data_IF_448513812663
#
_entry.id   IF_448513812663
#
_cell.length_a   1.000
_cell.length_b   1.000
_cell.length_c   1.000
_cell.angle_alpha   90.00
_cell.angle_beta   90.00
_cell.angle_gamma   90.00
#
_symmetry.space_group_name_H-M   'P 1'
#
loop_
_entity.id
_entity.type
_entity.pdbx_description
1 polymer ?
#
# COMPACT_ATOMS: atom_id res chain seq x y z
N UNK A 1 32.68 16.89 14.32
CA UNK A 1 33.72 15.43 14.24
C UNK A 1 33.75 14.95 15.59
N UNK A 2 33.27 13.82 16.30
CA UNK A 2 33.18 13.29 17.69
C UNK A 2 31.90 13.91 18.38
N UNK A 3 30.15 13.43 18.05
CA UNK A 3 29.34 13.76 19.00
C UNK A 3 28.02 12.22 18.28
N UNK A 4 28.76 11.41 16.99
CA UNK A 4 27.95 10.44 17.02
C UNK A 4 28.84 8.97 17.76
N UNK A 5 30.10 8.64 18.00
CA UNK A 5 30.16 7.46 18.81
C UNK A 5 29.77 6.85 19.36
N UNK A 6 28.31 7.20 20.20
CA UNK A 6 27.76 6.50 20.99
C UNK A 6 26.38 6.66 20.78
N UNK A 7 25.89 5.98 19.56
CA UNK A 7 24.61 5.14 19.26
C UNK A 7 24.48 4.08 19.82
N UNK A 8 22.92 3.92 20.92
CA UNK A 8 22.80 3.10 21.84
C UNK A 8 22.93 1.61 21.21
N UNK A 9 23.96 0.46 21.82
CA UNK A 9 23.94 -1.26 21.46
C UNK A 9 23.51 -1.67 20.83
N UNK A 10 21.97 -1.57 20.95
CA UNK A 10 20.55 -2.37 20.32
C UNK A 10 20.97 -1.96 18.91
N UNK A 11 22.02 -1.46 18.14
CA UNK A 11 21.69 -0.91 16.56
C UNK A 11 22.89 -2.24 16.03
N UNK A 12 23.68 -2.50 16.87
CA UNK A 12 25.14 -3.95 16.64
C UNK A 12 24.31 -4.62 16.35
N UNK A 13 23.80 -5.21 16.90
CA UNK A 13 22.53 -6.46 16.48
C UNK A 13 21.53 -5.94 15.64
N UNK A 14 21.83 -7.05 14.78
CA UNK A 14 20.59 -6.04 13.72
C UNK A 14 18.80 -7.34 14.13
N UNK A 15 19.50 -8.29 15.06
CA UNK A 15 18.00 -9.05 15.51
C UNK A 15 17.65 -8.41 16.49
N UNK A 16 18.31 -7.66 17.57
CA UNK A 16 17.73 -6.80 18.57
C UNK A 16 16.93 -5.76 17.66
N UNK A 17 17.53 -4.69 17.22
CA UNK A 17 16.97 -3.75 16.68
C UNK A 17 15.41 -4.24 15.88
N UNK A 18 15.32 -5.39 14.64
CA UNK A 18 14.20 -6.07 14.45
C UNK A 18 13.18 -6.09 15.55
N UNK A 19 13.43 -7.25 16.80
CA UNK A 19 12.64 -7.20 17.57
C UNK A 19 12.16 -6.29 18.42
N UNK A 20 12.73 -5.00 18.80
CA UNK A 20 12.42 -3.76 19.23
C UNK A 20 11.82 -2.69 18.28
N UNK A 21 11.63 -3.24 16.55
CA UNK A 21 10.78 -2.53 15.86
C UNK A 21 9.34 -3.35 16.17
N UNK A 22 9.74 -4.65 16.22
CA UNK A 22 8.27 -5.80 16.06
C UNK A 22 7.20 -5.13 17.61
N UNK A 23 8.44 -4.69 18.46
CA UNK A 23 7.43 -4.63 19.92
C UNK A 23 7.17 -3.17 19.81
N UNK A 24 7.59 -2.04 19.56
CA UNK A 24 7.10 -0.50 19.09
C UNK A 24 6.14 -0.73 17.89
N UNK A 25 6.11 -1.30 17.10
CA UNK A 25 4.86 -1.26 15.40
C UNK A 25 3.58 -2.28 16.35
N UNK A 26 3.91 -3.16 17.72
CA UNK A 26 2.82 -3.69 18.00
C UNK A 26 2.06 -2.52 19.36
N UNK A 27 3.26 -1.86 19.97
CA UNK A 27 2.48 -0.95 20.51
C UNK A 27 1.59 -0.64 20.15
N UNK A 28 2.03 0.13 19.30
CA UNK A 28 1.24 1.52 18.23
C UNK A 28 0.19 1.23 17.84
N UNK A 29 -0.25 -0.48 17.50
CA UNK A 29 -1.21 -0.79 16.21
C UNK A 29 -2.01 -2.16 16.69
N UNK A 30 -1.32 -2.92 17.70
CA UNK A 30 -2.62 -3.98 18.31
C UNK A 30 -3.15 -3.52 19.27
N UNK A 31 -2.40 -2.61 20.25
CA UNK A 31 -3.02 -2.04 21.58
C UNK A 31 -4.41 -1.64 21.45
N UNK A 32 -5.45 -2.39 21.47
CA UNK A 32 -7.05 -1.59 21.79
C UNK A 32 -7.50 -1.67 20.22
N UNK A 33 -6.71 -2.27 19.20
CA UNK A 33 -7.16 -2.63 17.58
C UNK A 33 -8.62 -3.15 17.78
N UNK A 34 -9.47 -2.49 16.80
CA UNK A 34 -11.14 -3.14 17.18
C UNK A 34 -11.77 -2.08 17.47
N UNK A 35 -11.70 -1.72 19.21
CA UNK A 35 -12.72 -0.95 19.43
C UNK A 35 -12.30 0.18 19.32
N UNK A 36 -10.93 0.66 18.87
CA UNK A 36 -10.36 1.94 18.85
C UNK A 36 -10.92 3.30 17.96
N UNK A 37 -11.72 3.16 16.67
CA UNK A 37 -12.08 3.64 16.49
C UNK A 37 -13.20 3.25 15.15
N UNK A 38 -14.48 4.11 14.53
CA UNK A 38 -15.65 3.63 13.59
C UNK A 38 -15.29 4.42 12.73
N UNK A 39 -14.53 3.72 11.56
CA UNK A 39 -14.86 4.45 10.04
C UNK A 39 -15.43 4.28 9.32
N UNK A 40 -16.32 5.64 8.82
CA UNK A 40 -17.47 4.95 7.68
C UNK A 40 -17.20 4.06 6.68
N UNK A 41 -15.83 4.47 6.36
CA UNK A 41 -15.36 3.50 5.01
C UNK A 41 -15.12 2.14 5.70
N UNK A 42 -14.89 1.95 6.84
CA UNK A 42 -14.78 0.44 7.50
C UNK A 42 -15.83 0.04 7.57
N UNK A 43 -17.28 0.37 7.52
CA UNK A 43 -18.45 -0.05 7.34
C UNK A 43 -18.55 -0.82 5.96
N UNK A 44 -18.22 -0.21 5.11
CA UNK A 44 -18.60 -0.47 3.65
C UNK A 44 -17.34 -1.74 3.35
N UNK A 45 -16.34 -1.38 3.46
CA UNK A 45 -15.32 -2.41 3.46
C UNK A 45 -15.61 -3.92 4.04
N UNK A 46 -16.26 -4.28 5.30
CA UNK A 46 -17.10 -5.06 5.44
C UNK A 46 -18.31 -5.91 4.81
N UNK A 47 -18.85 -5.01 4.18
CA UNK A 47 -19.57 -5.69 3.42
C UNK A 47 -19.64 -5.52 1.78
N UNK A 48 -18.31 -5.08 1.49
CA UNK A 48 -17.60 -5.66 0.11
C UNK A 48 -16.92 -6.75 0.44
N UNK A 49 -16.21 -7.30 1.56
CA UNK A 49 -15.26 -7.98 1.56
C UNK A 49 -16.00 -9.48 2.04
N UNK A 50 -17.29 -9.66 2.59
CA UNK A 50 -18.41 -10.19 2.77
C UNK A 50 -18.93 -10.45 1.45
N UNK A 51 -19.13 -9.85 0.54
CA UNK A 51 -19.27 -9.65 -1.18
C UNK A 51 -18.51 -10.70 -1.66
N UNK A 52 -17.25 -10.05 -2.06
CA UNK A 52 -16.12 -11.33 -2.35
C UNK A 52 -16.16 -12.59 -2.26
N UNK A 53 -16.19 -12.70 -1.06
CA UNK A 53 -16.16 -13.84 -0.48
C UNK A 53 -16.79 -14.69 -0.88
N UNK A 54 -18.50 -14.39 -0.82
CA UNK A 54 -19.78 -14.96 -1.19
C UNK A 54 -19.63 -15.12 -2.60
N UNK A 55 -19.16 -14.16 -3.64
CA UNK A 55 -18.66 -14.78 -5.02
C UNK A 55 -18.19 -15.67 -5.25
N UNK A 56 -16.69 -15.77 -4.56
CA UNK A 56 -15.76 -16.64 -4.39
C UNK A 56 -16.58 -17.94 -4.36
N UNK A 57 -17.02 -18.03 -3.32
CA UNK A 57 -17.91 -19.63 -2.76
C UNK A 57 -18.67 -19.96 -3.69
N UNK A 58 -19.15 -19.19 -4.38
CA UNK A 58 -20.77 -19.20 -5.27
C UNK A 58 -20.49 -19.89 -7.10
N UNK A 59 -19.24 -19.47 -6.92
CA UNK A 59 -18.92 -19.18 -8.35
C UNK A 59 -19.27 -17.99 -8.97
N UNK A 60 -19.72 -17.06 -8.57
CA UNK A 60 -20.67 -15.93 -9.55
C UNK A 60 -19.49 -14.78 -9.17
N UNK A 61 -18.54 -15.21 -9.92
CA UNK A 61 -16.62 -14.15 -9.90
C UNK A 61 -17.33 -12.58 -9.90
N UNK A 62 -18.68 -12.48 -11.13
CA UNK A 62 -18.82 -10.93 -11.57
C UNK A 62 -18.96 -10.17 -9.80
N UNK A 63 -19.54 -11.09 -8.97
CA UNK A 63 -19.72 -10.40 -7.62
C UNK A 63 -18.09 -10.15 -6.92
N UNK A 64 -17.42 -10.70 -7.38
CA UNK A 64 -15.98 -9.93 -7.25
C UNK A 64 -15.28 -8.85 -7.26
N UNK A 65 -16.59 -8.44 -8.23
CA UNK A 65 -15.96 -6.58 -8.29
C UNK A 65 -17.25 -5.70 -7.45
N UNK A 66 -16.90 -5.14 -6.39
CA UNK A 66 -17.16 -4.26 -5.66
C UNK A 66 -17.63 -2.87 -5.80
N UNK A 67 -16.50 -2.52 -6.12
CA UNK A 67 -16.15 -0.72 -6.33
C UNK A 67 -15.65 -0.82 -7.31
N UNK A 68 -15.51 1.21 -7.81
CA UNK A 68 -14.68 1.63 -8.78
C UNK A 68 -12.92 1.61 -8.44
N UNK A 69 -12.46 1.80 -6.86
CA UNK A 69 -11.46 1.93 -6.31
C UNK A 69 -11.76 -0.20 -5.84
N UNK A 70 -10.88 -0.85 -7.00
CA UNK A 70 -11.29 -2.15 -6.72
C UNK A 70 -10.98 -2.95 -5.40
N UNK A 71 -9.69 -2.20 -4.56
CA UNK A 71 -9.88 -3.03 -3.48
C UNK A 71 -9.55 -4.39 -3.44
N UNK A 72 -9.21 -5.34 -4.41
CA UNK A 72 -9.20 -6.63 -4.19
C UNK A 72 -8.20 -7.10 -3.34
N UNK A 73 -7.32 -6.29 -2.95
CA UNK A 73 -5.74 -6.71 -2.55
C UNK A 73 -6.38 -6.86 -0.71
N UNK A 74 -7.55 -5.81 -0.29
CA UNK A 74 -7.77 -5.87 0.88
C UNK A 74 -9.08 -6.98 1.39
N UNK A 75 -9.75 -6.82 -0.10
CA UNK A 75 -11.14 -8.25 0.03
C UNK A 75 -10.19 -9.72 0.50
N UNK A 76 -9.37 -9.72 -0.44
CA UNK A 76 -8.41 -11.06 0.04
C UNK A 76 -7.57 -11.05 1.54
N UNK A 77 -6.86 -10.03 2.05
CA UNK A 77 -6.45 -10.53 3.12
C UNK A 77 -7.31 -9.98 4.31
N UNK A 78 -8.61 -9.45 4.47
CA UNK A 78 -9.90 -9.72 5.17
C UNK A 78 -10.55 -10.63 5.22
N UNK A 79 -11.23 -10.49 3.93
CA UNK A 79 -12.54 -11.60 3.36
C UNK A 79 -12.02 -13.05 4.35
N UNK A 80 -11.14 -13.70 4.01
CA UNK A 80 -10.40 -15.08 4.57
C UNK A 80 -10.22 -15.30 6.00
N UNK A 81 -10.00 -14.22 6.38
CA UNK A 81 -10.01 -14.47 7.84
C UNK A 81 -11.23 -14.25 8.49
N UNK A 82 -11.87 -13.26 7.89
CA UNK A 82 -13.41 -13.20 8.55
C UNK A 82 -14.58 -13.97 8.19
N UNK A 83 -14.18 -15.07 7.00
CA UNK A 83 -15.06 -16.48 6.75
C UNK A 83 -14.74 -17.11 7.62
N UNK A 84 -13.50 -17.44 7.75
CA UNK A 84 -12.91 -18.41 8.60
C UNK A 84 -13.46 -18.44 9.96
N UNK A 85 -13.43 -17.55 10.53
CA UNK A 85 -13.90 -16.69 11.95
C UNK A 85 -15.41 -16.98 12.27
N UNK A 86 -16.04 -16.75 11.05
CA UNK A 86 -17.59 -17.38 10.82
C UNK A 86 -17.58 -18.59 10.94
N UNK A 87 -17.36 -19.46 10.71
CA UNK A 87 -16.77 -21.25 10.40
C UNK A 87 -16.93 -21.49 11.83
N UNK A 88 -15.79 -20.81 12.35
CA UNK A 88 -14.93 -21.43 14.10
C UNK A 88 -16.12 -20.77 15.07
N UNK A 89 -16.87 -19.57 14.78
CA UNK A 89 -17.60 -19.43 15.79
C UNK A 89 -19.05 -19.30 15.56
N UNK A 90 -19.25 -20.02 14.36
CA UNK A 90 -20.73 -20.20 14.11
C UNK A 90 -21.64 -19.12 13.59
N UNK A 91 -20.99 -18.28 13.83
CA UNK A 91 -21.57 -16.41 13.65
C UNK A 91 -22.09 -16.72 12.50
N UNK A 92 -23.46 -16.43 11.81
CA UNK A 92 -23.57 -16.82 10.40
C UNK A 92 -24.21 -14.77 9.76
N UNK A 93 -24.52 -14.13 10.69
CA UNK A 93 -25.04 -12.90 10.19
C UNK A 93 -24.34 -11.94 10.79
N UNK A 94 -23.69 -10.60 10.15
CA UNK A 94 -23.42 -9.35 11.24
C UNK A 94 -24.35 -8.90 11.79
N UNK A 95 -24.24 -8.54 12.65
CA UNK A 95 -24.93 -7.59 13.94
C UNK A 95 -23.91 -6.14 14.89
N UNK A 96 -25.10 -5.75 15.11
CA UNK A 96 -24.15 -4.55 16.14
C UNK A 96 -23.40 -5.53 17.59
N UNK A 97 -23.81 -6.96 17.89
CA UNK A 97 -23.36 -7.58 19.11
C UNK A 97 -22.08 -7.89 18.74
N UNK A 98 -22.20 -7.95 17.71
CA UNK A 98 -20.81 -9.26 16.77
C UNK A 98 -19.86 -8.37 16.04
N UNK A 99 -20.33 -7.00 15.69
CA UNK A 99 -19.45 -6.21 14.49
C UNK A 99 -18.14 -5.95 15.19
N UNK A 100 -17.45 -5.35 16.68
CA UNK A 100 -16.56 -5.46 17.36
C UNK A 100 -15.54 -6.18 17.22
N UNK A 101 -15.63 -8.07 17.12
CA UNK A 101 -14.97 -9.02 17.02
C UNK A 101 -14.71 -8.89 15.73
N UNK A 102 -15.48 -9.08 14.38
CA UNK A 102 -15.34 -9.07 13.21
C UNK A 102 -14.59 -7.96 12.73
N UNK A 103 -14.37 -6.41 13.32
CA UNK A 103 -13.99 -5.40 12.41
C UNK A 103 -12.38 -5.89 13.69
N UNK A 104 -12.15 -6.51 14.79
CA UNK A 104 -10.82 -6.51 14.93
C UNK A 104 -10.27 -7.47 14.39
N UNK A 105 -10.94 -8.74 13.85
CA UNK A 105 -10.57 -9.77 13.04
C UNK A 105 -10.05 -9.25 11.72
N UNK A 106 -10.48 -8.21 10.97
CA UNK A 106 -10.20 -7.37 9.88
C UNK A 106 -8.99 -6.67 10.44
N UNK A 107 -9.21 -5.86 10.74
CA UNK A 107 -7.99 -4.91 11.35
C UNK A 107 -6.78 -5.63 11.19
N UNK A 108 -6.77 -6.58 12.62
CA UNK A 108 -5.51 -7.69 12.88
C UNK A 108 -4.89 -8.01 11.61
N UNK A 109 -5.84 -8.16 10.58
CA UNK A 109 -4.89 -9.12 9.16
C UNK A 109 -4.54 -8.11 8.24
N UNK A 110 -4.99 -6.65 8.31
CA UNK A 110 -4.29 -6.13 7.59
C UNK A 110 -3.23 -5.22 8.10
N UNK A 111 -3.40 -5.07 9.58
CA UNK A 111 -2.28 -4.75 10.39
C UNK A 111 -0.84 -5.34 10.11
N UNK A 112 -0.90 -6.66 10.00
CA UNK A 112 -0.43 -7.72 9.82
C UNK A 112 0.77 -7.96 8.79
N UNK A 113 -0.35 -7.92 7.70
CA UNK A 113 -0.24 -7.78 6.19
C UNK A 113 0.89 -6.49 6.04
N UNK A 114 0.91 -5.24 6.89
CA UNK A 114 1.48 -4.10 6.86
C UNK A 114 2.89 -4.27 7.57
N UNK A 115 3.09 -5.11 8.52
CA UNK A 115 4.37 -5.87 9.27
C UNK A 115 4.75 -6.46 8.63
N UNK A 116 4.66 -7.29 7.61
CA UNK A 116 5.37 -8.33 6.44
C UNK A 116 6.09 -7.44 5.39
N UNK A 117 5.01 -6.15 5.23
CA UNK A 117 4.94 -5.17 3.42
C UNK A 117 6.07 -4.25 4.42
N UNK A 118 6.30 -3.75 5.29
CA UNK A 118 7.17 -3.16 5.85
C UNK A 118 8.49 -4.01 6.20
N UNK A 119 8.49 -4.95 6.60
CA UNK A 119 9.71 -5.65 6.46
C UNK A 119 10.82 -6.10 5.22
N UNK A 120 9.45 -6.23 4.29
CA UNK A 120 10.21 -6.53 2.30
C UNK A 120 10.46 -5.06 2.17
N UNK A 121 10.01 -3.66 2.37
CA UNK A 121 10.37 -2.65 2.40
C UNK A 121 12.00 -2.27 3.02
N UNK A 122 12.31 -2.92 4.43
CA UNK A 122 13.29 -2.71 5.11
C UNK A 122 14.20 -3.29 4.26
N UNK A 123 13.85 -4.37 3.95
CA UNK A 123 15.28 -5.89 3.12
C UNK A 123 15.72 -4.54 2.45
N UNK A 124 14.50 -4.77 0.98
CA UNK A 124 15.16 -3.64 -0.01
C UNK A 124 16.14 -2.50 0.05
N UNK A 125 15.46 -1.48 0.78
CA UNK A 125 15.87 -0.15 1.61
C UNK A 125 17.59 -0.53 1.85
N UNK A 126 17.70 -1.64 2.55
CA UNK A 126 18.96 -1.82 2.88
C UNK A 126 19.90 -2.44 2.61
N UNK A 127 19.28 -3.02 1.07
CA UNK A 127 20.45 -3.22 -0.14
C UNK A 127 20.88 -2.24 -1.00
N UNK A 128 20.28 -0.56 -0.62
CA UNK A 128 20.53 0.26 -1.46
C UNK A 128 21.31 1.30 -0.77
N UNK A 129 20.60 1.89 0.70
CA UNK A 129 21.32 2.44 1.56
C UNK A 129 22.36 2.22 2.95
N UNK A 130 22.43 0.78 3.23
CA UNK A 130 22.84 -0.25 4.09
C UNK A 130 21.64 -0.08 5.51
N UNK A 131 22.03 -1.02 6.01
CA UNK A 131 20.96 -1.71 7.28
C UNK A 131 20.38 -0.63 7.98
N UNK A 132 21.35 0.20 8.49
CA UNK A 132 21.72 0.93 9.56
C UNK A 132 20.36 2.63 8.99
N UNK A 133 21.17 2.79 8.06
CA UNK A 133 20.29 4.05 7.37
C UNK A 133 18.50 3.90 7.19
N UNK A 134 18.14 2.52 6.72
CA UNK A 134 17.06 2.02 6.28
C UNK A 134 16.41 1.27 7.42
N UNK A 135 17.12 1.11 7.94
CA UNK A 135 15.88 0.74 9.74
C UNK A 135 16.01 1.66 10.46
N UNK A 136 16.81 3.24 10.39
CA UNK A 136 16.05 4.43 10.70
C UNK A 136 15.16 4.80 9.74
N UNK A 137 14.94 5.16 8.82
CA UNK A 137 14.01 5.73 7.53
C UNK A 137 12.96 5.02 7.78
N UNK A 138 12.90 3.51 7.86
CA UNK A 138 11.44 2.91 7.92
C UNK A 138 10.95 3.14 9.59
N UNK A 139 11.68 3.12 10.16
CA UNK A 139 11.02 2.75 11.57
C UNK A 139 10.75 4.53 12.13
N UNK A 140 10.98 5.41 11.32
CA UNK A 140 10.76 6.62 11.70
C UNK A 140 9.35 7.20 10.79
N UNK A 141 9.07 6.37 9.87
CA UNK A 141 8.01 6.87 8.37
C UNK A 141 7.63 5.71 9.52
N UNK A 142 6.94 4.54 9.79
CA UNK A 142 6.29 3.76 10.60
C UNK A 142 6.01 4.78 11.75
N UNK A 143 6.59 5.43 12.52
CA UNK A 143 5.74 6.31 13.67
C UNK A 143 5.16 7.86 13.35
N UNK A 144 5.73 7.88 12.28
CA UNK A 144 4.78 8.81 11.45
C UNK A 144 3.27 8.97 12.22
N UNK A 145 2.49 9.97 12.80
CA UNK A 145 1.37 10.16 13.16
C UNK A 145 0.51 9.64 12.01
N UNK A 146 0.32 10.19 10.96
CA UNK A 146 -0.60 10.24 9.84
C UNK A 146 -0.78 9.09 9.17
N UNK A 147 0.92 8.32 9.18
CA UNK A 147 0.41 7.30 8.21
C UNK A 147 0.17 6.14 9.70
N UNK A 148 0.97 5.84 10.65
CA UNK A 148 0.59 5.51 12.14
C UNK A 148 -1.06 5.44 12.44
N UNK A 149 -1.96 6.74 12.00
CA UNK A 149 -3.24 6.47 12.31
C UNK A 149 -3.67 5.80 11.30
N UNK A 150 -3.26 6.18 10.08
CA UNK A 150 -4.02 5.24 8.70
C UNK A 150 -3.70 3.50 8.68
N UNK A 151 -2.89 3.52 9.22
CA UNK A 151 -2.62 2.14 9.35
C UNK A 151 -3.49 0.84 10.42
N UNK A 152 -3.45 1.78 11.06
CA UNK A 152 -5.08 1.05 12.55
C UNK A 152 -6.08 1.06 11.32
N UNK A 153 -6.94 1.53 10.65
CA UNK A 153 -7.67 1.56 10.03
C UNK A 153 -8.22 0.34 9.20
N UNK A 154 -9.65 0.10 8.88
CA UNK A 154 -9.80 -0.64 8.06
C UNK A 154 -9.68 -0.36 6.58
N UNK A 155 -8.86 0.03 6.25
CA UNK A 155 -8.90 0.73 4.77
C UNK A 155 -7.22 0.49 4.01
N UNK A 156 -7.39 0.63 2.86
CA UNK A 156 -6.61 0.15 2.17
C UNK A 156 -5.45 1.62 1.70
N UNK A 157 -5.54 2.33 1.88
CA UNK A 157 -4.32 3.52 1.81
C UNK A 157 -3.03 3.24 1.90
N UNK A 158 -2.93 2.77 3.35
CA UNK A 158 -1.52 2.51 3.68
C UNK A 158 -0.44 0.94 3.27
N UNK A 159 -1.67 0.17 2.34
CA UNK A 159 -1.59 -0.88 1.63
C UNK A 159 -1.19 -0.55 0.25
N UNK A 160 -1.76 0.25 -0.34
CA UNK A 160 -1.35 1.04 -1.73
C UNK A 160 0.07 1.57 -1.39
N UNK A 161 0.38 1.97 -0.57
CA UNK A 161 1.54 3.22 0.11
C UNK A 161 2.49 2.11 -0.05
N UNK A 162 2.60 0.87 0.85
CA UNK A 162 3.32 0.13 0.66
C UNK A 162 3.94 -0.86 -0.51
N UNK A 163 2.85 -1.17 -1.29
CA UNK A 163 2.59 -2.10 -2.62
C UNK A 163 3.53 -0.78 -3.72
N UNK A 164 3.18 0.54 -3.04
CA UNK A 164 4.17 1.46 -4.57
C UNK A 164 5.27 1.23 -3.95
N UNK A 165 5.86 1.76 -2.87
CA UNK A 165 7.41 1.76 -2.39
C UNK A 165 8.10 0.56 -2.56
N UNK A 166 7.78 -0.47 -2.04
CA UNK A 166 8.52 -2.08 -2.65
C UNK A 166 8.30 -1.93 -4.16
N UNK A 167 7.73 -2.23 -4.84
CA UNK A 167 7.39 -2.01 -6.57
C UNK A 167 8.96 -1.06 -6.84
N UNK A 168 8.98 0.23 -6.58
CA UNK A 168 9.64 0.99 -7.22
C UNK A 168 11.18 1.03 -6.46
N UNK A 169 11.21 0.65 -5.24
CA UNK A 169 12.29 0.10 -4.90
C UNK A 169 13.26 -1.15 -5.41
N UNK A 170 12.20 -2.46 -5.62
CA UNK A 170 12.33 -3.28 -6.59
C UNK A 170 12.93 -3.29 -8.25
N UNK A 171 12.22 -2.49 -8.43
CA UNK A 171 12.33 -1.63 -9.83
C UNK A 171 13.42 -1.06 -9.96
N UNK A 172 13.85 -0.10 -9.37
CA UNK A 172 15.30 0.57 -9.00
C UNK A 172 16.18 -0.43 -8.88
N UNK A 173 16.61 -1.50 -7.88
CA UNK A 173 17.27 -2.42 -7.68
C UNK A 173 17.59 -3.13 -8.90
N UNK A 174 16.74 -3.28 -9.08
CA UNK A 174 17.12 -4.02 -10.92
C UNK A 174 16.73 -3.77 -12.07
N UNK A 175 17.12 -2.55 -12.31
CA UNK A 175 17.68 -1.52 -13.42
C UNK A 175 19.02 -1.48 -13.20
N UNK A 176 19.58 -1.36 -11.75
CA UNK A 176 20.96 -1.44 -11.94
C UNK A 176 21.55 -3.02 -12.16
N UNK A 177 21.09 -4.05 -11.79
CA UNK A 177 21.18 -5.34 -11.40
C UNK A 177 20.20 -6.35 -11.87
N UNK A 178 20.12 -6.33 -13.27
CA UNK A 178 19.08 -6.78 -14.17
C UNK A 178 18.87 -8.16 -13.53
N UNK A 179 17.71 -8.55 -13.32
CA UNK A 179 17.17 -10.00 -12.74
C UNK A 179 15.43 -10.45 -13.10
N UNK A 180 15.30 -11.36 -13.91
CA UNK A 180 13.89 -11.82 -14.15
C UNK A 180 13.38 -12.15 -13.06
N UNK A 181 13.73 -12.48 -11.77
CA UNK A 181 13.07 -12.39 -10.62
C UNK A 181 12.73 -11.32 -10.16
N UNK A 182 13.55 -10.30 -9.80
CA UNK A 182 13.07 -9.24 -9.75
C UNK A 182 11.86 -7.96 -10.67
N UNK A 183 11.95 -7.91 -11.50
CA UNK A 183 11.48 -7.92 -12.29
C UNK A 183 9.61 -8.31 -12.35
N UNK A 184 10.05 -9.33 -12.47
CA UNK A 184 9.17 -10.33 -12.10
C UNK A 184 8.13 -10.19 -10.66
N UNK A 185 8.82 -9.84 -9.86
CA UNK A 185 8.05 -9.51 -8.17
C UNK A 185 7.94 -7.80 -8.59
N UNK A 186 8.56 -6.71 -9.08
CA UNK A 186 8.45 -5.58 -9.37
C UNK A 186 6.63 -5.68 -10.15
N UNK A 187 6.27 -6.45 -10.94
CA UNK A 187 5.36 -6.52 -11.78
C UNK A 187 3.79 -7.10 -10.71
N UNK A 188 4.34 -7.90 -9.57
CA UNK A 188 3.76 -8.82 -9.00
C UNK A 188 3.07 -7.29 -7.98
N UNK A 189 4.24 -6.52 -7.57
CA UNK A 189 3.85 -5.01 -6.21
C UNK A 189 2.75 -4.13 -7.47
N UNK A 190 3.68 -4.20 -8.25
CA UNK A 190 2.72 -3.02 -9.15
C UNK A 190 1.36 -3.14 -9.47
N UNK A 191 1.13 -4.73 -9.80
CA UNK A 191 -0.33 -5.34 -10.07
C UNK A 191 -1.40 -5.27 -8.35
N UNK A 192 -0.63 -5.33 -7.50
CA UNK A 192 -1.21 -5.40 -6.32
C UNK A 192 -1.36 -3.95 -5.68
N UNK A 193 -0.34 -2.81 -6.16
CA UNK A 193 -0.88 -1.48 -5.98
C UNK A 193 -2.41 -0.96 -6.31
N UNK A 194 -2.63 -1.49 -8.04
CA UNK A 194 -3.20 -1.26 -8.92
C UNK A 194 -4.63 -1.75 -8.54
N UNK A 195 -4.34 -3.16 -7.96
CA UNK A 195 -5.74 -3.80 -7.53
C UNK A 195 -6.30 -3.75 -6.05
N UNK A 196 -5.62 -2.85 -5.42
CA UNK A 196 -5.55 -2.18 -3.83
C UNK A 196 -6.08 -1.00 -4.43
N UNK A 197 -6.15 0.20 -5.47
CA UNK A 197 -6.81 1.24 -6.28
C UNK A 197 -6.40 1.77 -7.53
N UNK A 198 -7.46 2.17 -7.74
CA UNK A 198 -7.11 2.30 -9.54
C UNK A 198 -5.78 3.08 -9.62
N UNK A 199 -5.62 3.94 -9.04
CA UNK A 199 -4.28 5.00 -8.59
C UNK A 199 -3.13 4.73 -8.76
N UNK A 200 -3.48 3.46 -8.25
CA UNK A 200 -1.84 2.59 -8.46
C UNK A 200 -1.36 2.38 -9.57
N UNK A 201 -2.10 2.84 -10.77
CA UNK A 201 -1.67 2.41 -12.09
C UNK A 201 -0.58 3.07 -12.81
N UNK A 202 -0.68 4.44 -11.62
CA UNK A 202 0.29 6.07 -11.50
C UNK A 202 1.70 5.22 -11.39
N UNK A 203 1.79 4.12 -10.61
CA UNK A 203 3.31 3.94 -10.23
C UNK A 203 3.88 2.48 -11.68
N UNK A 204 2.87 1.98 -12.21
CA UNK A 204 3.60 1.41 -13.55
C UNK A 204 3.95 2.09 -14.34
N UNK A 205 3.11 3.24 -14.60
CA UNK A 205 3.82 4.35 -15.83
C UNK A 205 4.96 5.04 -15.52
N UNK A 206 5.04 5.10 -14.16
CA UNK A 206 6.28 5.75 -13.73
C UNK A 206 7.64 4.74 -13.96
N UNK A 207 7.20 3.41 -13.29
CA UNK A 207 8.72 2.55 -13.39
C UNK A 207 8.62 2.43 -15.25
N UNK A 208 7.57 2.41 -15.85
CA UNK A 208 7.93 2.03 -17.69
C UNK A 208 8.52 3.50 -17.75
N UNK A 209 7.74 4.41 -17.59
CA UNK A 209 8.88 5.98 -18.59
C UNK A 209 9.78 6.25 -17.55
N UNK A 210 10.22 6.21 -16.68
CA UNK A 210 11.74 6.03 -15.56
C UNK A 210 12.71 5.12 -16.47
N UNK A 211 11.92 3.94 -16.95
CA UNK A 211 13.12 2.51 -17.21
C UNK A 211 13.29 2.96 -18.80
N UNK A 212 12.09 3.48 -19.44
CA UNK A 212 12.69 3.80 -20.93
C UNK A 212 13.74 4.88 -20.71
N UNK A 213 13.99 5.91 -19.97
CA UNK A 213 14.51 6.84 -19.71
C UNK A 213 16.41 6.52 -19.29
N UNK A 214 16.38 5.37 -18.75
CA UNK A 214 17.49 4.61 -18.25
C UNK A 214 17.90 3.98 -19.37
N UNK A 215 17.31 3.18 -20.21
CA UNK A 215 17.86 2.17 -21.31
C UNK A 215 17.84 2.78 -22.66
N UNK A 216 17.42 4.24 -23.01
CA UNK A 216 17.43 4.86 -23.84
C UNK A 216 18.68 5.73 -23.69
N UNK A 217 19.46 6.06 -22.08
CA UNK A 217 20.54 6.95 -22.13
C UNK A 217 21.71 5.62 -22.05
N UNK A 218 21.34 3.95 -22.09
CA UNK A 218 21.89 3.33 -22.41
C UNK A 218 22.04 2.66 -23.54
N UNK A 219 21.41 3.39 -24.35
CA UNK A 219 20.94 2.55 -26.05
C UNK A 219 21.06 1.13 -25.84
N UNK A 220 20.33 0.62 -24.87
CA UNK A 220 19.77 -0.87 -24.67
C UNK A 220 18.35 -1.31 -24.51
N UNK A 221 17.88 -1.09 -26.00
CA UNK A 221 17.06 -1.56 -26.00
C UNK A 221 16.22 -2.98 -25.87
N UNK A 222 17.34 -3.83 -26.13
CA UNK A 222 17.24 -5.06 -25.63
C UNK A 222 16.71 -5.82 -24.60
N UNK A 223 18.09 -4.99 -23.23
CA UNK A 223 17.38 -4.60 -22.07
C UNK A 223 15.95 -4.25 -21.64
N UNK A 224 15.92 -2.70 -22.31
CA UNK A 224 14.56 -2.51 -21.87
C UNK A 224 13.09 -3.02 -22.41
N UNK A 225 13.05 -4.32 -23.67
CA UNK A 225 12.23 -4.97 -24.08
C UNK A 225 12.04 -6.23 -23.21
N UNK A 226 13.11 -6.61 -22.78
CA UNK A 226 13.48 -7.97 -21.58
C UNK A 226 12.53 -7.36 -20.26
N UNK A 227 12.81 -6.05 -19.96
CA UNK A 227 12.94 -5.58 -18.73
C UNK A 227 10.94 -5.30 -18.66
N UNK A 228 10.78 -4.54 -19.63
CA UNK A 228 9.50 -4.42 -19.98
C UNK A 228 8.03 -5.74 -20.20
N UNK A 229 8.71 -6.66 -20.68
CA UNK A 229 7.89 -7.95 -21.17
C UNK A 229 7.63 -8.55 -19.61
N UNK A 230 8.53 -8.84 -18.98
CA UNK A 230 8.84 -8.98 -17.37
C UNK A 230 7.94 -8.79 -16.87
N UNK A 231 7.45 -7.25 -16.16
CA UNK A 231 7.34 -6.58 -15.38
C UNK A 231 5.63 -6.42 -15.79
N UNK A 232 5.45 -6.18 -17.30
CA UNK A 232 3.98 -6.56 -17.76
C UNK A 232 3.13 -7.58 -17.73
N UNK A 233 4.17 -8.55 -18.05
CA UNK A 233 3.86 -10.59 -18.04
C UNK A 233 3.45 -10.40 -16.43
N UNK A 234 3.85 -10.17 -15.59
CA UNK A 234 3.95 -10.27 -14.04
C UNK A 234 2.50 -9.67 -14.00
N UNK A 235 2.72 -8.40 -14.07
CA UNK A 235 1.34 -7.03 -13.81
C UNK A 235 0.30 -7.87 -14.51
N UNK A 236 0.29 -8.11 -15.52
CA UNK A 236 -1.23 -8.90 -15.88
C UNK A 236 -1.72 -9.89 -16.03
N UNK A 237 -0.37 -10.85 -15.12
CA UNK A 237 -0.50 -12.45 -14.76
C UNK A 237 -1.69 -12.23 -13.19
N UNK A 238 -0.68 -11.12 -12.36
CA UNK A 238 -1.40 -11.26 -11.34
C UNK A 238 -2.67 -10.91 -10.53
N UNK A 239 -2.71 -9.49 -11.88
CA UNK A 239 -4.20 -8.62 -11.92
C UNK A 239 -5.27 -9.77 -12.58
N UNK A 240 -4.73 -10.62 -13.36
CA UNK A 240 -6.10 -11.64 -13.85
C UNK A 240 -6.17 -12.54 -12.29
N UNK A 241 -4.94 -13.36 -12.20
CA UNK A 241 -5.40 -14.21 -11.12
C UNK A 241 -6.04 -13.77 -10.02
N UNK A 242 -5.54 -12.48 -9.36
CA UNK A 242 -6.54 -12.06 -8.06
C UNK A 242 -7.78 -11.72 -8.11
N UNK A 243 -8.51 -10.85 -9.25
CA UNK A 243 -9.40 -10.83 -9.50
C UNK A 243 -10.45 -11.26 -10.52
N UNK A 244 -10.96 -12.15 -9.83
CA UNK A 244 -11.94 -12.92 -10.75
C UNK A 244 -13.27 -12.58 -11.23
N UNK A 245 -13.77 -11.53 -11.17
CA UNK A 245 -14.76 -10.62 -12.01
C UNK A 245 -13.81 -10.78 -13.18
N UNK A 246 -12.24 -10.56 -13.41
CA UNK A 246 -11.71 -10.27 -14.68
C UNK A 246 -11.84 -11.31 -15.64
N UNK A 247 -12.28 -12.85 -15.39
CA UNK A 247 -12.21 -13.79 -15.88
C UNK A 247 -13.20 -14.11 -16.56
N UNK A 248 -14.28 -13.78 -16.26
CA UNK A 248 -16.24 -13.47 -16.77
C UNK A 248 -15.87 -12.27 -17.86
N UNK A 249 -15.60 -11.11 -17.81
CA UNK A 249 -15.79 -9.47 -18.24
C UNK A 249 -14.55 -8.75 -18.51
N UNK A 250 -13.70 -9.01 -18.56
CA UNK A 250 -12.50 -8.54 -18.77
C UNK A 250 -12.54 -7.09 -19.14
N UNK A 251 -12.62 -6.96 -20.33
CA UNK A 251 -13.16 -5.37 -20.69
C UNK A 251 -14.37 -4.48 -20.20
N UNK A 252 -14.99 -5.51 -19.77
CA UNK A 252 -16.20 -4.35 -18.80
C UNK A 252 -15.66 -3.99 -17.60
N UNK A 253 -15.27 -5.06 -16.47
CA UNK A 253 -14.69 -3.96 -15.40
C UNK A 253 -13.48 -3.62 -15.32
N UNK A 254 -12.73 -3.67 -16.44
CA UNK A 254 -11.82 -2.75 -16.64
C UNK A 254 -12.03 -1.09 -16.94
N UNK A 255 -12.39 -1.43 -18.20
CA UNK A 255 -13.71 0.26 -18.54
C UNK A 255 -14.63 1.08 -17.33
N UNK A 256 -15.02 -0.10 -16.18
CA UNK A 256 -15.83 0.49 -15.02
C UNK A 256 -15.39 1.23 -13.82
N UNK A 257 -13.81 0.51 -14.25
CA UNK A 257 -13.29 1.26 -12.99
C UNK A 257 -12.56 2.54 -13.29
N UNK A 258 -12.14 2.80 -14.47
CA UNK A 258 -11.65 3.96 -14.68
C UNK A 258 -13.06 4.71 -14.77
N UNK A 259 -14.21 4.47 -15.89
CA UNK A 259 -15.48 5.48 -15.97
C UNK A 259 -15.78 5.62 -14.40
N UNK A 260 -15.88 4.94 -13.67
CA UNK A 260 -16.32 5.10 -11.99
C UNK A 260 -15.74 5.94 -11.13
N UNK A 261 -14.30 5.53 -11.72
CA UNK A 261 -13.40 6.63 -11.13
C UNK A 261 -12.68 8.26 -11.36
N UNK A 262 -13.35 8.17 -12.92
CA UNK A 262 -13.56 9.61 -13.55
C UNK A 262 -14.39 10.43 -13.27
N UNK A 263 -15.83 9.96 -13.12
CA UNK A 263 -16.93 10.15 -12.68
C UNK A 263 -17.04 10.61 -11.21
N UNK A 264 -16.56 9.83 -10.62
CA UNK A 264 -16.65 10.33 -9.26
C UNK A 264 -15.59 11.69 -8.52
N UNK A 265 -14.22 10.95 -9.01
CA UNK A 265 -13.11 11.29 -8.58
C UNK A 265 -12.82 13.19 -9.12
N UNK A 266 -13.48 13.48 -10.33
CA UNK A 266 -13.15 14.50 -11.39
C UNK A 266 -14.49 15.00 -11.50
N UNK A 267 -15.86 14.28 -11.95
CA UNK A 267 -17.04 15.28 -12.41
C UNK A 267 -17.63 15.32 -11.57
N UNK A 268 -17.90 14.61 -10.62
CA UNK A 268 -18.83 14.91 -9.15
C UNK A 268 -17.83 16.04 -8.36
N UNK A 269 -16.23 16.37 -8.50
CA UNK A 269 -15.86 17.09 -7.42
C UNK A 269 -16.03 16.42 -5.92
N UNK A 270 -15.08 16.53 -4.61
CA UNK A 270 -14.95 16.03 -3.13
C UNK A 270 -15.49 17.51 -2.57
N UNK A 271 -16.28 17.95 -1.94
CA UNK A 271 -16.43 18.59 -0.70
C UNK A 271 -15.21 18.57 0.15
N UNK A 272 -14.23 19.42 0.38
CA UNK A 272 -13.66 19.47 1.32
C UNK A 272 -13.47 21.10 2.07
N UNK A 273 -12.61 20.78 3.33
CA UNK A 273 -12.79 22.15 4.12
C UNK A 273 -11.36 22.04 4.19
N UNK A 274 -11.51 23.70 4.10
CA UNK A 274 -10.09 23.82 3.80
C UNK A 274 -9.73 25.38 4.86
N UNK A 275 -9.19 25.26 5.73
CA UNK A 275 -9.19 26.80 6.50
C UNK A 275 -10.32 27.30 7.14
N UNK A 276 -11.35 26.12 7.64
CA UNK A 276 -12.65 26.34 8.14
C UNK A 276 -13.63 26.59 6.47
N UNK A 277 -13.06 26.79 5.40
CA UNK A 277 -13.96 27.13 4.34
C UNK A 277 -14.37 25.60 3.46
N UNK A 278 -15.59 25.18 3.23
CA UNK A 278 -16.06 24.30 2.51
C UNK A 278 -15.76 24.72 1.26
N UNK A 279 -14.83 23.84 0.32
CA UNK A 279 -14.66 23.77 -1.25
C UNK A 279 -14.88 22.73 -1.82
N UNK A 280 -15.57 22.77 -3.39
CA UNK A 280 -15.64 21.74 -4.17
C UNK A 280 -13.94 21.61 -4.93
N UNK A 281 -13.37 22.58 -5.41
CA UNK A 281 -11.63 22.55 -5.81
C UNK A 281 -11.02 23.92 -4.70
N UNK A 282 -10.00 22.65 -4.34
CA UNK A 282 -8.92 23.38 -3.39
C UNK A 282 -7.62 24.07 -3.67
N UNK A 283 -7.69 24.01 -4.98
CA UNK A 283 -6.55 24.12 -5.90
C UNK A 283 -5.53 23.88 -5.89
N UNK A 284 -4.00 24.41 -6.37
CA UNK A 284 -2.68 23.45 -6.66
C UNK A 284 -2.37 23.44 -5.05
N UNK A 285 -2.40 24.98 -4.48
CA UNK A 285 -1.88 24.82 -2.89
C UNK A 285 -2.18 23.91 -2.26
N UNK A 286 -3.42 23.54 -1.87
CA UNK A 286 -3.90 22.52 -1.25
C UNK A 286 -2.64 21.03 -1.28
N UNK A 287 -2.36 20.93 -1.73
CA UNK A 287 -1.33 19.86 -2.18
C UNK A 287 -0.54 20.09 -1.22
N UNK A 288 0.84 21.34 -1.44
CA UNK A 288 1.38 21.59 -0.23
C UNK A 288 1.33 21.45 1.23
N UNK A 289 -0.26 22.54 0.99
CA UNK A 289 -0.67 22.39 2.69
C UNK A 289 -1.06 21.48 3.44
N UNK A 290 -1.51 20.20 2.87
CA UNK A 290 -1.80 19.32 3.23
C UNK A 290 -0.75 18.43 3.81
N UNK A 291 0.26 18.21 2.93
CA UNK A 291 2.00 17.75 2.95
C UNK A 291 2.36 18.56 4.58
N UNK A 292 2.35 19.90 4.58
CA UNK A 292 2.90 20.71 5.82
C UNK A 292 1.62 19.99 6.98
N UNK A 293 0.58 19.77 6.73
CA UNK A 293 -0.68 19.52 7.86
C UNK A 293 -0.30 18.10 8.51
N UNK A 294 -0.02 17.24 7.09
CA UNK A 294 0.06 15.74 7.77
C UNK A 294 1.24 14.93 7.79
N UNK A 295 1.75 15.77 8.06
CA UNK A 295 3.63 15.41 7.63
C UNK A 295 4.46 16.31 9.56
N UNK A 296 5.36 15.06 10.15
CA UNK A 296 5.79 15.50 11.24
C UNK A 296 6.90 16.92 10.36
N UNK A 297 7.14 17.74 11.80
CA UNK A 297 8.82 18.44 11.53
C UNK A 297 9.73 17.23 11.16
N UNK A 298 9.92 16.27 11.75
CA UNK A 298 10.94 15.66 11.62
C UNK A 298 11.52 15.15 10.14
N UNK A 299 10.30 14.56 9.75
CA UNK A 299 10.45 14.03 8.41
C UNK A 299 10.39 15.20 7.26
N UNK A 300 9.73 16.72 7.24
CA UNK A 300 10.35 17.59 7.06
C UNK A 300 11.89 18.01 7.00
N UNK A 301 12.69 18.32 8.00
CA UNK A 301 14.15 17.97 8.00
C UNK A 301 14.98 17.13 7.60
N UNK A 302 14.11 15.85 7.76
CA UNK A 302 15.16 14.73 7.22
C UNK A 302 15.03 15.17 5.42
N UNK A 303 13.79 15.33 4.96
CA UNK A 303 13.95 15.59 3.27
C UNK A 303 14.96 16.88 3.04
N UNK A 304 14.65 18.11 3.71
CA UNK A 304 15.63 18.87 3.64
C UNK A 304 17.04 18.70 3.52
N UNK A 305 17.40 17.77 4.37
CA UNK A 305 18.63 17.51 4.58
C UNK A 305 19.06 16.50 3.48
N UNK A 306 17.83 15.84 3.29
CA UNK A 306 18.41 14.66 1.84
C UNK A 306 18.74 15.80 0.56
N UNK A 307 17.68 16.61 0.61
CA UNK A 307 17.94 17.86 -0.75
C UNK A 307 19.58 18.21 -0.90
N UNK A 308 19.61 18.91 0.77
CA UNK A 308 20.88 20.25 0.60
C UNK A 308 22.68 18.97 0.22
N UNK A 309 22.37 17.68 0.11
CA UNK A 309 23.14 16.38 0.17
C UNK A 309 23.05 16.28 -0.81
N UNK A 310 21.87 15.80 -1.76
CA UNK A 310 21.73 15.82 -3.46
C UNK A 310 22.59 17.11 -3.86
N UNK A 311 22.32 17.74 -3.69
CA UNK A 311 22.79 19.43 -4.59
C UNK A 311 24.45 19.89 -3.77
N UNK A 312 25.12 19.08 -3.25
CA UNK A 312 26.03 19.24 -3.31
C UNK A 312 26.74 18.06 -3.72
#
# INVERSE_FOLDING_TARGET
MKLWSRSPDLIKNKYIAIIFFIVVFSLTRFLFLGSDEINPDGVNWHYRSQQFIVGLKSGDFERTYQHYHPGVTLMWITGVPIELYKQITGITAYDQFNFSAFNTVAKVSVVLVQLILTFILLYHLSKIVGFKTAYFSVFLFSLEPFFMGNSRLYHMDVLLTLFVFVALLISWVNLKDFSYKKSFLAGIFLSLSFLTKSIGIGALFFVLLFSTAYFANKKDMKGLLKYFSTILGAFVLTTFILFPALWVRPAFYLSEIFAESERVGIRKGHEQIILGETTQDAGILFYPLVVFMKTTPFLLIGLVLCFVKCFR
#
